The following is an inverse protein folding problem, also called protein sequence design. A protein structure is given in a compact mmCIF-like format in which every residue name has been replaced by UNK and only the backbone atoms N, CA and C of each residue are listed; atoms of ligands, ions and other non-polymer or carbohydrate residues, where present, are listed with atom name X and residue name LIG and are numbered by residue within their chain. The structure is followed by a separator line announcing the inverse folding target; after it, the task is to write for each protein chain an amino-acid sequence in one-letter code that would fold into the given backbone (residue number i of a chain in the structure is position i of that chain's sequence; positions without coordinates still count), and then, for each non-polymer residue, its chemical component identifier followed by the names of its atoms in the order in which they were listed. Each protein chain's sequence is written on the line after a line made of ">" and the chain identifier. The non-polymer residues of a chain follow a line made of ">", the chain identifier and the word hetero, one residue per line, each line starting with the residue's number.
data_IF_726405354906
#
_entry.id   IF_726405354906
#
_cell.length_a   1.000
_cell.length_b   1.000
_cell.length_c   1.000
_cell.angle_alpha   90.00
_cell.angle_beta   90.00
_cell.angle_gamma   90.00
#
_symmetry.space_group_name_H-M   'P 1'
#
loop_
_entity.id
_entity.type
_entity.pdbx_description
1 polymer ?
#
# COMPACT_ATOMS: atom_id res chain seq x y z
N UNK A 1 -11.83 3.61 60.19
CA UNK A 1 -10.40 4.38 59.76
C UNK A 1 -9.90 5.52 60.22
N UNK A 2 -8.21 5.96 60.59
CA UNK A 2 -7.95 7.32 60.51
C UNK A 2 -7.47 7.97 58.97
N UNK A 3 -7.78 9.13 58.94
CA UNK A 3 -7.54 9.91 57.25
C UNK A 3 -6.27 9.40 57.10
N UNK A 4 -4.95 9.96 57.23
CA UNK A 4 -3.77 9.43 56.95
C UNK A 4 -3.38 7.78 56.52
N UNK A 5 -4.95 6.86 56.95
CA UNK A 5 -4.91 5.47 56.43
C UNK A 5 -5.18 5.49 54.96
N UNK A 6 -6.52 5.97 54.95
CA UNK A 6 -7.28 6.33 53.64
C UNK A 6 -6.12 7.18 52.53
N UNK A 7 -5.32 8.37 53.14
CA UNK A 7 -4.45 8.55 52.06
C UNK A 7 -3.35 7.97 51.77
N UNK A 8 -2.68 7.09 52.60
CA UNK A 8 -1.71 5.90 52.34
C UNK A 8 -2.35 4.98 51.09
N UNK A 9 -3.55 4.47 51.39
CA UNK A 9 -4.36 3.53 50.31
C UNK A 9 -4.52 4.03 48.93
N UNK A 10 -4.79 5.66 49.08
CA UNK A 10 -5.04 6.48 47.88
C UNK A 10 -3.11 6.27 47.14
N UNK A 11 -2.28 6.93 47.77
CA UNK A 11 -1.17 7.32 47.02
C UNK A 11 -0.74 5.09 46.44
N UNK A 12 -0.92 4.61 47.27
CA UNK A 12 -0.16 3.37 47.27
C UNK A 12 -0.90 2.76 45.62
N UNK A 13 -2.18 2.91 45.87
CA UNK A 13 -3.34 2.70 44.39
C UNK A 13 -2.38 3.61 43.46
N UNK A 14 -2.42 4.80 42.99
CA UNK A 14 -2.19 5.63 42.30
C UNK A 14 -0.43 5.11 41.96
N UNK A 15 0.32 4.60 42.93
CA UNK A 15 1.61 3.88 42.38
C UNK A 15 1.22 2.08 41.69
N UNK A 16 0.09 1.78 41.99
CA UNK A 16 -0.40 0.54 41.45
C UNK A 16 -0.79 0.76 40.02
N UNK A 17 -0.95 1.87 39.65
CA UNK A 17 -1.42 1.98 37.99
C UNK A 17 -0.25 2.12 37.54
N UNK A 18 0.17 1.17 36.88
CA UNK A 18 1.27 0.77 35.97
C UNK A 18 0.41 1.53 34.86
N UNK A 19 0.85 2.35 34.38
CA UNK A 19 0.34 3.45 33.12
C UNK A 19 1.03 2.29 31.91
N UNK A 20 0.38 1.13 31.67
CA UNK A 20 0.51 0.37 30.51
C UNK A 20 0.68 1.34 29.65
N UNK A 21 1.78 1.28 29.01
CA UNK A 21 1.98 2.02 28.13
C UNK A 21 0.81 2.15 26.32
N UNK A 22 0.33 3.08 26.10
CA UNK A 22 -0.57 3.52 25.79
C UNK A 22 0.11 3.31 23.92
N UNK A 23 1.35 3.53 23.77
CA UNK A 23 2.01 3.09 22.78
C UNK A 23 2.07 1.52 22.55
N UNK A 24 1.33 0.50 23.33
CA UNK A 24 1.07 -0.85 22.90
C UNK A 24 0.10 -1.58 22.57
N UNK A 25 -0.73 -0.34 22.05
CA UNK A 25 -2.35 -0.95 21.16
C UNK A 25 -1.48 -1.03 19.62
N UNK A 26 -1.56 -2.14 19.16
CA UNK A 26 -1.51 -1.95 17.56
C UNK A 26 -2.36 -1.48 16.99
N UNK A 27 -1.33 -0.39 16.09
CA UNK A 27 -1.96 0.55 15.44
C UNK A 27 -2.10 0.09 14.19
N UNK A 28 -3.80 -0.29 13.99
CA UNK A 28 -4.08 -0.69 12.15
C UNK A 28 -4.25 0.01 11.26
N UNK A 29 -3.48 0.55 10.49
CA UNK A 29 -4.00 1.35 9.45
C UNK A 29 -4.14 1.07 8.20
N UNK A 30 -4.58 -0.18 7.86
CA UNK A 30 -5.12 -0.84 6.64
C UNK A 30 -6.04 -1.56 7.41
N UNK A 31 -5.93 -2.47 8.43
CA UNK A 31 -6.68 -3.59 8.47
C UNK A 31 -5.96 -4.44 7.83
N UNK A 32 -5.00 -4.95 7.87
CA UNK A 32 -4.33 -5.66 6.94
C UNK A 32 -2.93 -6.35 7.83
N UNK A 33 -3.24 -7.66 8.73
CA UNK A 33 -2.44 -7.78 10.15
C UNK A 33 -1.37 -7.53 9.42
N UNK A 34 -0.69 -8.28 8.50
CA UNK A 34 0.39 -8.53 7.82
C UNK A 34 1.54 -7.36 7.58
N UNK A 35 0.32 -6.62 7.20
CA UNK A 35 0.94 -5.48 6.12
C UNK A 35 1.21 -4.13 7.54
N UNK A 36 0.34 -3.99 8.60
CA UNK A 36 0.23 -3.19 10.02
C UNK A 36 2.01 -3.68 10.57
N UNK A 37 1.68 -4.86 10.27
CA UNK A 37 2.89 -5.58 11.28
C UNK A 37 4.50 -4.72 10.77
N UNK A 38 4.43 -4.38 9.70
CA UNK A 38 5.64 -3.68 9.17
C UNK A 38 5.81 -2.61 9.20
N UNK A 39 4.84 -1.87 9.44
CA UNK A 39 4.43 -0.67 9.58
C UNK A 39 4.82 0.28 11.44
N UNK A 40 6.06 0.77 11.21
CA UNK A 40 6.34 1.28 12.75
C UNK A 40 5.31 2.70 13.01
N UNK A 41 4.65 2.62 14.32
CA UNK A 41 4.12 3.89 14.49
C UNK A 41 2.82 4.15 14.58
N UNK A 42 1.93 5.29 14.91
CA UNK A 42 0.48 5.25 14.96
C UNK A 42 0.00 6.70 14.41
N UNK A 43 1.43 7.38 13.36
CA UNK A 43 0.93 8.52 12.28
C UNK A 43 0.69 8.03 11.09
N UNK A 44 -0.43 8.64 10.78
CA UNK A 44 -0.43 8.01 8.88
C UNK A 44 0.99 7.41 8.30
N UNK A 45 0.80 6.48 7.75
CA UNK A 45 1.94 6.15 6.89
C UNK A 45 2.44 6.67 6.12
N UNK A 46 3.43 6.64 5.51
CA UNK A 46 4.01 6.98 4.20
C UNK A 46 4.72 6.04 3.55
N UNK A 47 4.34 5.01 2.66
CA UNK A 47 4.29 3.92 2.15
C UNK A 47 5.05 3.73 0.99
N UNK A 48 5.83 3.60 0.14
CA UNK A 48 6.57 3.29 -0.99
C UNK A 48 6.64 1.88 -1.50
N UNK A 49 5.88 1.29 -2.37
CA UNK A 49 5.67 -0.02 -2.79
C UNK A 49 6.51 0.03 -4.23
N UNK A 50 7.77 -0.93 -3.88
CA UNK A 50 9.35 -0.99 -5.37
C UNK A 50 9.02 -2.28 -5.39
N UNK A 51 9.32 -2.71 -6.99
CA UNK A 51 9.77 -3.79 -7.50
C UNK A 51 10.82 -3.85 -8.49
N UNK A 52 11.13 -5.26 -8.54
CA UNK A 52 12.61 -4.89 -9.53
C UNK A 52 12.11 -4.05 -10.64
N UNK A 53 13.27 -3.83 -11.50
CA UNK A 53 12.84 -3.65 -12.74
C UNK A 53 12.36 -4.57 -13.57
N UNK A 54 11.53 -4.11 -14.88
CA UNK A 54 10.86 -4.68 -15.56
C UNK A 54 11.62 -6.25 -16.39
N UNK A 55 13.27 -5.91 -16.59
CA UNK A 55 14.24 -6.51 -17.09
C UNK A 55 14.13 -7.53 -16.07
N UNK A 56 13.85 -7.73 -14.84
CA UNK A 56 14.50 -8.64 -14.20
C UNK A 56 13.19 -9.33 -13.46
N UNK A 57 11.85 -8.91 -13.53
CA UNK A 57 10.56 -9.26 -13.50
C UNK A 57 9.66 -9.18 -14.70
N UNK A 58 9.47 -9.71 -16.10
CA UNK A 58 8.27 -9.45 -16.70
C UNK A 58 6.96 -9.63 -16.41
N UNK A 59 6.90 -10.82 -15.37
CA UNK A 59 5.81 -11.02 -14.60
C UNK A 59 5.21 -10.09 -13.60
N UNK A 60 4.16 -9.37 -13.53
CA UNK A 60 3.69 -7.93 -12.72
C UNK A 60 4.20 -8.28 -11.22
N UNK A 61 4.50 -7.57 -10.46
CA UNK A 61 5.16 -7.96 -9.32
C UNK A 61 3.66 -7.69 -8.38
N UNK A 62 2.67 -7.44 -8.30
CA UNK A 62 1.38 -7.74 -7.99
C UNK A 62 1.22 -6.23 -6.47
N UNK A 63 2.17 -4.94 -6.81
CA UNK A 63 1.52 -4.02 -6.57
C UNK A 63 0.30 -3.67 -6.86
N UNK A 64 -0.41 -3.28 -7.65
CA UNK A 64 -1.67 -3.23 -7.79
C UNK A 64 -2.83 -4.22 -7.30
N UNK A 65 -2.03 -5.21 -7.15
CA UNK A 65 -3.13 -6.06 -6.69
C UNK A 65 -3.18 -5.78 -5.04
N UNK A 66 -2.27 -5.52 -4.35
CA UNK A 66 -2.08 -5.34 -2.90
C UNK A 66 -2.87 -3.96 -2.77
N UNK A 67 -2.61 -3.24 -4.02
CA UNK A 67 -3.46 -1.63 -3.60
C UNK A 67 -4.95 -2.46 -3.71
N UNK A 68 -5.43 -3.08 -4.71
CA UNK A 68 -7.07 -3.38 -4.57
C UNK A 68 -7.18 -3.94 -2.88
N UNK A 69 -6.07 -4.71 -2.15
CA UNK A 69 -6.83 -4.96 -1.39
C UNK A 69 -7.32 -4.30 -0.16
N UNK A 70 -5.90 -3.32 -0.17
CA UNK A 70 -5.77 -1.94 0.67
C UNK A 70 -6.92 -0.76 0.25
N UNK A 71 -7.49 -0.83 -0.72
CA UNK A 71 -8.47 0.18 -1.14
C UNK A 71 -9.86 -0.78 -0.84
N UNK A 72 -9.81 -1.53 -1.19
CA UNK A 72 -11.13 -2.33 -0.55
C UNK A 72 -11.28 -2.53 0.91
N UNK A 73 -10.43 -2.88 1.70
CA UNK A 73 -10.75 -2.66 3.21
C UNK A 73 -11.09 -1.07 3.59
N UNK A 74 -10.37 -0.30 2.93
CA UNK A 74 -10.56 0.91 3.20
C UNK A 74 -12.18 1.56 2.80
N UNK A 75 -12.22 1.51 2.33
CA UNK A 75 -13.74 1.99 1.73
C UNK A 75 -15.29 0.81 2.10
N UNK A 76 -14.70 -0.36 2.52
CA UNK A 76 -16.01 -1.65 2.97
C UNK A 76 -16.13 -0.48 4.47
N UNK A 77 -17.84 -0.50 4.56
CA UNK A 77 -18.55 -0.20 5.84
C UNK A 77 -17.79 -1.26 7.08
N UNK A 78 -17.83 -0.69 8.40
CA UNK A 78 -17.20 -1.16 9.12
C UNK A 78 -18.31 -2.65 9.80
N UNK A 79 -19.44 -2.54 9.10
CA UNK A 79 -20.41 -3.62 9.17
C UNK A 79 -21.28 -3.89 8.22
N UNK A 80 -21.85 -4.94 8.44
CA UNK A 80 -22.94 -5.69 7.04
C UNK A 80 -24.04 -6.19 7.60
N UNK A 81 -25.41 -6.04 8.25
CA UNK A 81 -26.50 -6.51 8.45
C UNK A 81 -26.02 -7.47 10.01
N UNK A 82 -25.72 -6.71 11.07
CA UNK A 82 -24.74 -6.86 12.34
C UNK A 82 -23.53 -7.66 12.11
N UNK A 83 -22.90 -8.34 11.00
CA UNK A 83 -21.50 -8.75 10.47
C UNK A 83 -20.35 -7.77 10.54
N UNK A 84 -19.33 -8.09 11.42
CA UNK A 84 -17.83 -7.19 11.17
C UNK A 84 -17.18 -7.68 9.81
N UNK A 85 -17.23 -6.49 8.87
CA UNK A 85 -16.45 -6.53 7.60
C UNK A 85 -15.23 -6.00 7.73
N UNK A 86 -14.73 -5.36 9.14
CA UNK A 86 -13.03 -4.72 9.24
C UNK A 86 -12.89 -3.59 8.05
N UNK A 87 -14.13 -3.05 7.56
CA UNK A 87 -14.17 -1.95 6.52
C UNK A 87 -13.63 -0.69 7.37
N UNK A 88 -12.69 0.22 6.69
CA UNK A 88 -12.81 1.59 7.28
C UNK A 88 -14.02 2.89 6.94
N UNK A 89 -14.83 2.07 6.51
CA UNK A 89 -15.65 3.12 5.99
C UNK A 89 -15.06 4.53 5.35
N UNK A 90 -14.33 4.45 4.46
CA UNK A 90 -13.57 5.55 4.51
C UNK A 90 -13.11 5.97 2.87
N UNK A 91 -12.59 6.85 2.56
CA UNK A 91 -12.83 7.58 0.80
C UNK A 91 -11.18 7.54 0.90
N UNK A 92 -10.94 7.12 -0.25
CA UNK A 92 -9.98 6.56 -1.30
C UNK A 92 -9.44 7.89 -2.58
N UNK A 93 -8.28 8.10 -2.42
CA UNK A 93 -7.46 9.08 -3.80
C UNK A 93 -6.83 8.29 -4.44
N UNK A 94 -6.92 7.69 -5.72
CA UNK A 94 -6.16 7.29 -6.50
C UNK A 94 -5.60 8.54 -7.87
N UNK A 95 -4.62 8.27 -7.74
CA UNK A 95 -3.80 8.84 -9.05
C UNK A 95 -3.27 7.81 -10.13
N UNK A 96 -3.89 7.67 -10.84
CA UNK A 96 -3.58 6.65 -12.43
C UNK A 96 -3.08 7.36 -13.33
N UNK A 97 -1.73 7.87 -14.19
CA UNK A 97 -1.35 7.86 -15.09
C UNK A 97 -1.34 7.42 -15.96
N UNK A 98 -1.50 5.66 -15.98
CA UNK A 98 -1.24 5.03 -16.88
C UNK A 98 -2.25 4.70 -17.14
N UNK A 99 -3.56 4.37 -16.59
CA UNK A 99 -4.65 4.07 -16.93
C UNK A 99 -4.51 2.52 -16.40
N UNK A 100 -3.86 1.87 -15.40
CA UNK A 100 -4.08 0.81 -15.40
C UNK A 100 -4.61 -0.07 -14.42
N UNK A 101 -5.27 1.30 -13.35
CA UNK A 101 -6.52 0.74 -12.32
C UNK A 101 -7.53 0.15 -12.85
N UNK A 102 -8.17 -0.97 -13.26
CA UNK A 102 -9.90 -1.60 -12.99
C UNK A 102 -10.06 -1.18 -11.67
N UNK A 103 -11.64 -0.96 -11.88
CA UNK A 103 -12.56 -0.88 -11.13
C UNK A 103 -13.38 -1.91 -11.28
N UNK A 104 -13.64 -2.83 -12.18
CA UNK A 104 -13.82 -3.91 -12.49
C UNK A 104 -13.40 -4.77 -11.36
N UNK A 105 -11.67 -4.86 -11.40
CA UNK A 105 -11.24 -5.94 -10.38
C UNK A 105 -11.09 -5.44 -8.97
N UNK A 106 -11.42 -3.94 -8.84
CA UNK A 106 -11.79 -3.25 -7.62
C UNK A 106 -12.66 -4.16 -6.83
N UNK A 107 -13.56 -3.87 -7.89
CA UNK A 107 -15.46 -4.75 -7.55
C UNK A 107 -15.32 -6.18 -7.10
N UNK A 108 -14.63 -6.50 -7.85
CA UNK A 108 -14.33 -8.32 -7.65
C UNK A 108 -13.62 -8.40 -6.47
N UNK A 109 -12.69 -7.93 -6.26
CA UNK A 109 -11.94 -8.18 -4.73
C UNK A 109 -12.45 -7.74 -3.82
N UNK A 110 -13.77 -6.76 -3.75
CA UNK A 110 -14.26 -6.03 -2.67
C UNK A 110 -15.54 -7.14 -2.08
N UNK A 111 -16.17 -7.63 -3.37
CA UNK A 111 -17.04 -8.62 -3.19
C UNK A 111 -16.62 -9.74 -2.54
N UNK A 112 -15.34 -10.16 -3.09
CA UNK A 112 -14.76 -11.90 -2.27
C UNK A 112 -14.63 -11.42 -0.98
N UNK A 113 -13.62 -9.83 -0.36
CA UNK A 113 -13.53 -9.59 1.26
C UNK A 113 -14.94 -10.07 1.52
N UNK A 114 -15.87 -9.25 1.80
CA UNK A 114 -17.02 -9.36 1.91
C UNK A 114 -17.71 -10.54 1.75
N UNK A 115 -17.57 -11.75 1.29
CA UNK A 115 -18.11 -13.16 1.12
C UNK A 115 -17.19 -13.82 1.80
N UNK A 116 -16.17 -13.88 2.65
CA UNK A 116 -15.12 -14.28 2.96
C UNK A 116 -15.44 -13.96 4.75
N UNK A 117 -15.98 -12.71 4.81
CA UNK A 117 -16.08 -12.50 6.36
C UNK A 117 -17.77 -13.14 6.96
N UNK A 118 -18.64 -13.19 5.69
CA UNK A 118 -19.69 -13.67 5.85
C UNK A 118 -19.21 -15.30 5.86
N UNK A 119 -18.67 -15.85 5.04
CA UNK A 119 -18.71 -17.20 5.12
C UNK A 119 -17.99 -17.88 6.66
N UNK A 120 -16.96 -16.57 7.30
CA UNK A 120 -16.41 -16.91 8.64
C UNK A 120 -17.57 -17.10 9.68
N UNK A 121 -18.59 -15.67 9.45
CA UNK A 121 -19.60 -16.12 10.17
C UNK A 121 -20.52 -16.76 10.28
N UNK A 122 -20.21 -17.94 9.64
CA UNK A 122 -21.21 -18.95 9.21
C UNK A 122 -22.75 -18.44 8.55
N UNK A 123 -22.58 -17.58 7.87
CA UNK A 123 -24.03 -16.88 6.82
C UNK A 123 -24.18 -17.53 5.66
N UNK A 124 -25.59 -18.14 5.80
CA UNK A 124 -25.76 -18.38 4.36
C UNK A 124 -25.77 -17.70 3.25
N UNK A 125 -25.26 -17.71 2.00
CA UNK A 125 -25.54 -16.99 1.35
C UNK A 125 -26.97 -17.02 0.58
N UNK A 126 -28.25 -16.45 0.97
CA UNK A 126 -29.12 -16.34 -0.32
C UNK A 126 -29.39 -15.31 -1.05
N UNK A 127 -30.15 -15.13 -1.63
CA UNK A 127 -30.48 -14.22 -2.59
C UNK A 127 -30.64 -12.65 -1.95
N UNK A 128 -31.06 -12.54 -1.08
CA UNK A 128 -31.07 -11.42 -0.49
C UNK A 128 -29.41 -10.72 0.48
N UNK A 129 -28.73 -11.87 0.90
CA UNK A 129 -27.63 -11.59 1.31
C UNK A 129 -26.70 -11.05 -0.22
N UNK A 130 -26.99 -11.82 -1.24
CA UNK A 130 -26.06 -11.43 -2.50
C UNK A 130 -26.96 -10.07 -3.51
N UNK A 131 -27.87 -9.78 -3.08
CA UNK A 131 -28.18 -8.60 -3.11
C UNK A 131 -27.93 -7.41 -2.31
N UNK A 132 -27.90 -7.71 -1.00
CA UNK A 132 -27.09 -6.83 0.08
C UNK A 132 -25.60 -6.73 0.00
N UNK A 133 -25.08 -7.49 -0.74
CA UNK A 133 -23.20 -7.33 -1.09
C UNK A 133 -23.16 -6.40 -2.08
N UNK A 134 -23.90 -6.70 -3.01
CA UNK A 134 -23.39 -5.78 -4.60
C UNK A 134 -24.45 -4.24 -3.83
N UNK A 135 -25.02 -3.85 -2.90
CA UNK A 135 -25.25 -2.57 -2.94
C UNK A 135 -23.99 -1.80 -2.09
N UNK A 136 -23.70 -3.15 -1.26
CA UNK A 136 -22.82 -2.70 -0.24
C UNK A 136 -21.16 -1.70 -1.06
N UNK A 137 -20.86 -2.98 -1.97
CA UNK A 137 -19.71 -2.81 -2.67
C UNK A 137 -19.91 -1.49 -3.53
N UNK A 138 -21.67 -1.82 -4.31
CA UNK A 138 -21.52 -0.48 -5.20
C UNK A 138 -21.60 0.83 -4.54
N UNK A 139 -22.22 0.88 -3.28
CA UNK A 139 -21.79 1.96 -2.13
C UNK A 139 -20.46 2.27 -2.28
N UNK A 140 -19.61 1.30 -1.26
CA UNK A 140 -18.60 1.55 -1.35
C UNK A 140 -17.30 1.78 -2.84
N UNK A 141 -18.08 1.49 -4.04
CA UNK A 141 -17.21 2.06 -4.80
C UNK A 141 -17.14 3.24 -5.07
N UNK A 142 -17.93 3.98 -4.88
CA UNK A 142 -18.62 5.52 -4.86
C UNK A 142 -17.88 6.24 -3.86
N UNK A 143 -16.95 5.59 -3.15
CA UNK A 143 -16.02 6.41 -2.29
C UNK A 143 -14.73 6.62 -2.77
N UNK A 144 -13.83 6.00 -3.83
CA UNK A 144 -12.70 6.05 -4.74
C UNK A 144 -13.15 6.68 -5.87
N UNK A 145 -12.05 7.89 -5.11
CA UNK A 145 -11.79 9.01 -6.41
C UNK A 145 -10.54 8.92 -7.27
N UNK A 146 -10.66 8.93 -8.61
CA UNK A 146 -9.58 8.23 -9.47
C UNK A 146 -9.17 9.49 -10.25
N UNK A 147 -7.53 9.93 -10.82
CA UNK A 147 -7.56 10.81 -11.54
C UNK A 147 -6.52 10.06 -12.52
N UNK A 148 -6.84 10.65 -13.56
CA UNK A 148 -5.64 10.00 -14.55
C UNK A 148 -5.20 11.76 -15.55
N UNK A 149 -3.92 11.89 -14.21
CA UNK A 149 -3.17 13.37 -14.70
C UNK A 149 -2.32 12.52 -15.88
N UNK A 150 -2.30 13.21 -17.14
CA UNK A 150 -1.79 12.37 -18.52
C UNK A 150 -0.24 13.62 -18.48
N UNK A 151 0.17 14.77 -17.39
CA UNK A 151 1.70 14.91 -17.18
C UNK A 151 2.07 15.39 -16.01
N UNK A 152 3.25 15.69 -15.94
CA UNK A 152 3.61 16.11 -14.43
C UNK A 152 3.41 17.39 -14.30
N UNK A 153 3.23 19.03 -14.88
CA UNK A 153 2.56 19.90 -14.31
C UNK A 153 1.31 19.52 -14.14
N UNK A 154 0.14 19.25 -14.19
CA UNK A 154 -1.22 18.80 -14.29
C UNK A 154 -1.29 17.82 -13.05
N UNK A 155 -0.18 16.92 -12.76
CA UNK A 155 -0.20 16.51 -11.85
C UNK A 155 -0.30 17.38 -10.43
N UNK A 156 0.70 17.88 -10.47
CA UNK A 156 0.65 18.73 -9.80
C UNK A 156 -0.40 20.02 -9.56
N UNK A 157 -0.62 20.77 -10.44
CA UNK A 157 -1.57 21.10 -10.41
C UNK A 157 -3.27 20.69 -9.64
N UNK A 158 -3.18 18.82 -10.17
CA UNK A 158 -4.36 17.99 -9.08
C UNK A 158 -4.02 17.82 -7.78
N UNK A 159 -2.88 17.87 -7.22
CA UNK A 159 -2.38 17.87 -5.84
C UNK A 159 -2.75 19.20 -5.52
N UNK A 160 -2.65 20.35 -5.95
CA UNK A 160 -2.91 21.67 -5.77
C UNK A 160 -4.76 22.04 -5.51
N UNK A 161 -5.47 21.77 -6.17
CA UNK A 161 -6.97 22.05 -6.31
C UNK A 161 -7.21 20.81 -5.47
N UNK A 162 -6.79 19.58 -5.10
CA UNK A 162 -6.80 18.49 -4.35
C UNK A 162 -8.59 18.92 -2.89
N UNK A 163 -7.95 19.66 -2.04
CA UNK A 163 -8.35 20.31 -1.56
C UNK A 163 -9.62 21.04 -2.08
N UNK A 164 -9.85 21.27 -2.59
CA UNK A 164 -11.32 22.54 -3.01
C UNK A 164 -11.95 21.69 -4.26
N UNK A 165 -11.61 20.13 -4.30
CA UNK A 165 -12.69 19.15 -4.88
C UNK A 165 -12.91 18.46 -3.38
N UNK A 166 -12.43 18.36 -2.54
CA UNK A 166 -12.82 17.13 -1.54
C UNK A 166 -13.64 18.12 -0.23
N UNK A 167 -13.09 19.53 -0.06
CA UNK A 167 -14.07 20.28 0.61
C UNK A 167 -15.49 20.15 -0.04
N UNK A 168 -15.96 20.26 -1.57
CA UNK A 168 -17.15 20.15 -2.01
C UNK A 168 -17.73 19.45 -2.27
N UNK A 169 -18.87 19.70 -1.57
CA UNK A 169 -20.09 18.66 -1.24
C UNK A 169 -20.83 18.61 -2.76
N UNK A 170 -20.95 19.38 -3.90
CA UNK A 170 -21.30 19.33 -4.94
C UNK A 170 -20.45 18.65 -5.77
N UNK A 171 -19.14 18.39 -5.57
CA UNK A 171 -18.65 17.27 -6.30
C UNK A 171 -18.25 16.33 -6.61
N UNK A 172 -18.69 15.67 -5.24
CA UNK A 172 -18.49 14.47 -4.83
C UNK A 172 -19.82 14.00 -3.34
N UNK A 173 -20.05 12.80 -3.47
CA UNK A 173 -20.45 12.46 -2.40
C UNK A 173 -19.46 11.40 -0.79
N UNK A 174 -18.61 11.53 -1.15
CA UNK A 174 -17.58 11.50 -0.18
C UNK A 174 -17.45 12.04 0.93
N UNK A 175 -18.12 13.58 1.16
CA UNK A 175 -17.60 14.40 2.33
C UNK A 175 -17.65 14.49 3.74
N UNK A 176 -19.13 13.05 3.67
CA UNK A 176 -19.20 12.75 5.30
C UNK A 176 -18.25 11.69 5.74
N UNK A 177 -17.09 11.64 4.72
CA UNK A 177 -15.75 10.61 5.04
C UNK A 177 -14.62 10.93 5.08
N UNK A 178 -14.41 10.43 6.26
CA UNK A 178 -12.68 10.65 6.50
C UNK A 178 -11.38 10.17 4.88
N UNK A 179 -10.46 10.98 4.75
CA UNK A 179 -9.56 9.94 3.41
C UNK A 179 -8.66 9.26 4.08
N UNK A 180 -8.67 8.11 3.93
CA UNK A 180 -7.95 6.60 4.30
C UNK A 180 -6.64 7.51 3.70
N UNK A 181 -6.52 7.22 2.65
CA UNK A 181 -5.28 7.47 1.77
C UNK A 181 -4.93 8.09 0.40
N UNK A 182 -4.05 8.56 -0.04
CA UNK A 182 -3.84 8.87 -1.37
C UNK A 182 -2.37 8.33 -1.86
N UNK A 183 -3.05 7.77 -3.15
CA UNK A 183 -2.47 6.49 -3.83
C UNK A 183 -1.70 7.06 -5.05
N UNK A 184 -0.23 6.91 -5.22
CA UNK A 184 0.10 7.38 -6.76
C UNK A 184 0.63 6.03 -7.37
N UNK A 185 0.46 5.55 -8.61
CA UNK A 185 0.01 4.29 -9.36
C UNK A 185 0.25 5.13 -10.75
N UNK A 186 2.08 4.84 -11.46
CA UNK A 186 2.67 4.54 -10.96
C UNK A 186 3.54 5.91 -11.03
N UNK A 187 4.71 6.78 -10.21
CA UNK A 187 5.07 7.53 -10.02
C UNK A 187 6.13 7.75 -10.93
N UNK A 188 6.39 6.32 -11.81
CA UNK A 188 7.54 6.53 -12.69
C UNK A 188 7.00 6.82 -14.12
N UNK A 189 5.64 6.95 -14.08
CA UNK A 189 5.08 7.24 -15.78
C UNK A 189 5.22 8.43 -16.40
N UNK A 190 5.88 9.57 -14.98
CA UNK A 190 6.43 10.94 -15.35
C UNK A 190 7.59 11.09 -15.64
N UNK A 191 9.00 10.11 -14.91
CA UNK A 191 10.37 10.18 -14.73
C UNK A 191 10.53 10.36 -16.59
N UNK A 192 10.34 10.42 -17.37
CA UNK A 192 10.54 10.41 -18.88
C UNK A 192 10.31 12.13 -18.53
N UNK A 193 9.30 12.27 -18.69
CA UNK A 193 8.84 13.64 -18.63
C UNK A 193 9.60 14.90 -17.87
N UNK A 194 9.81 14.27 -16.65
CA UNK A 194 10.91 15.17 -15.80
C UNK A 194 11.71 15.45 -16.57
N UNK A 195 12.75 14.07 -16.99
CA UNK A 195 14.00 14.26 -17.65
C UNK A 195 14.34 15.30 -19.28
N UNK A 196 13.21 14.94 -19.39
CA UNK A 196 13.25 15.55 -21.13
C UNK A 196 12.88 17.29 -20.63
N UNK A 197 12.33 17.74 -20.03
CA UNK A 197 12.18 19.15 -19.68
C UNK A 197 13.05 20.09 -19.04
N UNK A 198 14.23 18.47 -18.78
CA UNK A 198 15.34 19.51 -17.73
C UNK A 198 16.40 20.03 -18.65
N UNK A 199 16.71 21.45 -18.79
CA UNK A 199 17.46 22.17 -19.27
C UNK A 199 18.74 21.43 -20.05
N UNK A 200 18.88 21.21 -21.36
CA UNK A 200 19.91 20.31 -21.82
C UNK A 200 20.90 21.24 -21.38
N UNK A 201 22.20 21.35 -20.50
CA UNK A 201 23.00 21.41 -20.10
C UNK A 201 24.10 22.30 -21.79
N UNK A 202 24.20 22.93 -22.07
CA UNK A 202 24.60 24.10 -23.49
C UNK A 202 26.05 23.00 -22.81
N UNK A 203 26.25 22.98 -24.74
CA UNK A 203 27.76 21.97 -24.76
C UNK A 203 28.85 23.14 -24.56
N UNK A 204 28.91 23.16 -23.85
CA UNK A 204 30.08 24.44 -23.17
C UNK A 204 31.22 23.78 -22.83
N UNK A 205 32.44 23.34 -23.38
CA UNK A 205 33.56 22.52 -22.77
C UNK A 205 34.11 23.67 -21.78
N UNK A 206 33.96 23.21 -19.97
CA UNK A 206 34.61 23.74 -19.08
C UNK A 206 34.91 22.96 -18.15
N UNK A 207 35.51 22.15 -17.20
CA UNK A 207 35.95 21.65 -15.99
C UNK A 207 35.05 21.87 -14.98
N UNK A 208 34.67 20.78 -14.83
CA UNK A 208 33.63 20.96 -13.02
C UNK A 208 32.79 21.73 -12.55
N UNK A 209 31.40 20.76 -13.26
CA UNK A 209 30.20 20.90 -11.95
C UNK A 209 29.00 20.27 -12.59
N UNK A 210 28.78 19.63 -11.50
CA UNK A 210 27.88 18.89 -11.37
C UNK A 210 26.61 18.55 -11.71
N UNK A 211 25.95 18.08 -13.04
CA UNK A 211 25.07 17.62 -14.09
C UNK A 211 23.89 17.81 -12.94
N UNK A 212 22.99 19.06 -12.84
CA UNK A 212 21.82 19.29 -12.00
C UNK A 212 20.93 18.23 -12.16
N UNK A 213 20.34 16.88 -11.60
CA UNK A 213 19.78 16.12 -11.07
C UNK A 213 18.52 16.34 -11.52
N UNK A 214 17.45 16.66 -12.48
CA UNK A 214 16.30 17.56 -12.92
C UNK A 214 15.27 16.62 -11.77
N UNK A 215 15.73 14.94 -11.38
CA UNK A 215 14.61 14.38 -10.52
C UNK A 215 14.47 15.04 -9.22
N UNK A 216 15.57 15.32 -8.57
CA UNK A 216 15.93 16.22 -7.51
C UNK A 216 14.96 17.31 -7.26
N UNK A 217 14.27 18.38 -7.68
CA UNK A 217 13.41 19.30 -8.04
C UNK A 217 12.29 18.68 -7.88
N UNK A 218 12.09 18.04 -8.50
CA UNK A 218 10.45 17.51 -9.04
C UNK A 218 10.13 16.06 -7.43
N UNK A 219 11.25 15.56 -7.15
CA UNK A 219 11.43 15.21 -5.81
C UNK A 219 10.73 15.45 -4.84
N UNK A 220 11.66 16.88 -4.43
CA UNK A 220 11.10 17.48 -3.51
C UNK A 220 9.56 18.55 -3.40
N UNK A 221 8.88 18.49 -4.60
CA UNK A 221 7.83 19.19 -4.94
C UNK A 221 7.02 18.40 -4.64
N UNK A 222 7.13 16.97 -5.38
CA UNK A 222 6.15 15.38 -4.61
C UNK A 222 6.28 15.48 -3.41
N UNK A 223 7.34 15.59 -2.65
CA UNK A 223 6.98 15.06 -1.18
C UNK A 223 6.58 16.37 -0.17
N UNK A 224 6.40 17.55 -0.62
CA UNK A 224 5.92 18.54 -0.08
C UNK A 224 4.57 18.31 -0.16
N UNK A 225 4.04 18.41 -1.51
CA UNK A 225 2.66 18.32 -1.99
C UNK A 225 2.09 16.72 -1.09
N UNK A 226 2.29 16.13 -1.12
CA UNK A 226 2.11 14.69 -0.64
C UNK A 226 2.42 15.05 1.10
N UNK A 227 2.85 14.99 1.61
CA UNK A 227 3.35 16.29 3.22
C UNK A 227 2.16 16.89 3.53
N UNK A 228 2.31 18.04 2.56
CA UNK A 228 1.27 18.60 2.73
C UNK A 228 -0.42 17.88 3.16
N UNK A 229 -0.71 17.00 2.14
CA UNK A 229 -2.00 16.82 2.04
C UNK A 229 -2.23 15.41 3.18
N UNK A 230 -1.00 15.04 3.29
CA UNK A 230 -1.52 13.74 4.36
C UNK A 230 -1.42 14.56 5.11
N UNK A 231 -0.77 15.60 5.92
CA UNK A 231 -1.24 16.30 7.32
C UNK A 231 -2.77 16.98 7.60
N UNK A 232 -2.46 17.45 6.18
CA UNK A 232 -4.06 18.33 6.24
C UNK A 232 -5.42 17.27 6.06
N UNK A 233 -5.31 15.86 5.43
CA UNK A 233 -6.02 15.16 5.52
C UNK A 233 -6.17 13.82 6.60
N UNK A 234 -5.45 14.30 7.81
CA UNK A 234 -4.59 12.83 8.06
C UNK A 234 -4.95 11.12 7.68
N UNK A 235 -4.38 11.10 6.95
CA UNK A 235 -4.50 10.36 5.26
C UNK A 235 -3.03 9.67 5.04
N UNK A 236 -2.86 8.51 5.25
CA UNK A 236 -2.01 7.44 4.08
C UNK A 236 -1.39 8.12 3.18
N UNK A 237 -0.14 7.89 3.05
CA UNK A 237 0.16 8.19 1.48
C UNK A 237 0.84 7.21 0.80
N UNK A 238 0.60 6.71 -0.23
CA UNK A 238 0.97 5.37 -0.50
C UNK A 238 1.46 5.70 -1.96
N UNK A 239 2.76 5.39 -2.52
CA UNK A 239 3.50 5.48 -4.48
C UNK A 239 4.16 4.33 -4.60
N UNK A 240 3.55 3.91 -5.66
CA UNK A 240 4.73 2.51 -6.31
C UNK A 240 5.14 2.92 -6.99
N UNK A 241 6.49 2.05 -7.28
CA UNK A 241 6.91 2.53 -7.99
C UNK A 241 8.38 0.97 -9.09
N UNK A 242 8.91 1.53 -10.02
CA UNK A 242 10.07 0.25 -10.39
C UNK A 242 11.65 0.70 -9.50
N UNK A 243 11.99 -0.27 -9.50
CA UNK A 243 13.46 -0.40 -9.35
C UNK A 243 14.10 0.29 -9.63
N UNK A 244 15.47 0.95 -9.96
CA UNK A 244 16.00 1.22 -10.95
C UNK A 244 17.88 0.35 -10.97
N UNK A 245 16.78 -0.89 -9.73
CA UNK A 245 18.41 -1.71 -9.36
C UNK A 245 17.27 -3.13 -8.52
N UNK A 246 17.86 -4.51 -9.46
CA UNK A 246 16.79 -5.30 -8.96
C UNK A 246 17.45 -5.92 -7.05
N UNK A 247 18.47 -5.16 -7.11
CA UNK A 247 18.99 -5.98 -5.22
C UNK A 247 18.83 -4.48 -4.34
N UNK A 248 18.59 -3.44 -4.76
CA UNK A 248 18.56 -2.14 -4.16
C UNK A 248 17.31 -1.88 -3.70
N UNK A 249 16.11 -1.91 -4.52
CA UNK A 249 15.20 -1.29 -4.71
C UNK A 249 14.67 -0.14 -4.67
N UNK A 250 15.75 0.96 -5.19
CA UNK A 250 15.66 2.31 -5.44
C UNK A 250 14.57 2.58 -6.29
N UNK A 251 13.78 3.54 -5.81
CA UNK A 251 12.75 3.69 -6.80
C UNK A 251 13.02 4.61 -8.40
N UNK A 252 12.91 4.82 -9.31
CA UNK A 252 13.35 5.76 -10.43
C UNK A 252 13.06 6.86 -9.85
N UNK A 253 12.30 7.55 -9.70
CA UNK A 253 12.10 8.95 -8.61
C UNK A 253 12.30 8.78 -6.99
N UNK A 254 13.35 9.03 -6.67
CA UNK A 254 13.91 9.35 -5.35
C UNK A 254 13.00 10.45 -4.44
N UNK A 255 12.29 10.08 -3.87
CA UNK A 255 11.61 10.80 -2.53
C UNK A 255 12.62 11.71 -1.66
N UNK A 256 12.31 12.91 -1.37
CA UNK A 256 13.05 14.17 -0.67
C UNK A 256 12.03 14.12 0.19
N UNK A 257 11.79 13.53 1.21
CA UNK A 257 10.82 12.98 2.33
C UNK A 257 11.66 14.39 3.49
N UNK A 258 10.56 15.20 4.34
CA UNK A 258 11.42 16.10 5.23
C UNK A 258 11.70 14.71 6.21
N UNK A 259 13.29 15.13 7.14
CA UNK A 259 13.97 14.43 8.46
C UNK A 259 13.13 13.91 9.01
N UNK A 260 11.69 14.54 9.63
CA UNK A 260 11.27 13.85 10.57
C UNK A 260 9.77 13.04 10.13
N UNK A 261 9.66 12.25 8.77
CA UNK A 261 8.61 11.59 7.85
C UNK A 261 9.09 10.37 8.00
N UNK A 262 8.73 9.46 8.70
CA UNK A 262 9.00 8.17 9.24
C UNK A 262 8.40 7.33 7.30
N UNK A 263 8.75 6.93 6.52
CA UNK A 263 8.55 6.28 5.04
C UNK A 263 9.07 4.97 5.35
N UNK A 264 7.84 4.14 5.34
CA UNK A 264 8.39 2.35 5.11
C UNK A 264 8.53 2.15 3.73
N UNK A 265 9.12 1.65 3.48
CA UNK A 265 9.65 1.08 1.88
C UNK A 265 9.88 -0.48 1.95
N UNK A 266 8.38 -1.04 0.88
CA UNK A 266 8.43 -2.51 1.02
C UNK A 266 8.77 -2.73 -0.32
N UNK A 267 9.48 -3.79 -0.78
CA UNK A 267 10.54 -4.24 -2.04
C UNK A 267 8.92 -5.53 -2.32
N UNK A 268 8.46 -5.87 -3.40
CA UNK A 268 7.47 -6.19 -4.04
C UNK A 268 8.04 -7.19 -5.08
N UNK A 269 7.81 -8.97 -4.77
CA UNK A 269 8.38 -9.40 -6.08
C UNK A 269 7.19 -10.37 -6.23
N UNK A 270 7.04 -11.06 -7.71
CA UNK A 270 6.77 -12.36 -7.71
C UNK A 270 7.39 -13.62 -7.32
N UNK A 271 7.14 -14.72 -6.28
CA UNK A 271 8.01 -15.63 -6.02
C UNK A 271 8.43 -16.57 -6.98
N UNK A 272 9.96 -16.19 -7.64
CA UNK A 272 10.76 -16.96 -8.86
C UNK A 272 10.14 -18.17 -8.98
N UNK A 273 9.62 -18.94 -9.90
CA UNK A 273 10.12 -20.42 -9.49
C UNK A 273 11.73 -20.91 -10.06
N UNK A 274 12.10 -21.35 -9.04
CA UNK A 274 13.56 -21.80 -9.45
C UNK A 274 13.89 -23.04 -10.49
N UNK A 275 14.82 -22.27 -11.25
CA UNK A 275 15.32 -22.61 -12.68
C UNK A 275 15.98 -24.47 -12.64
N UNK A 276 15.82 -25.20 -13.50
CA UNK A 276 16.43 -26.08 -13.48
C UNK A 276 17.94 -26.33 -13.63
N UNK A 277 18.77 -27.41 -12.73
CA UNK A 277 19.87 -26.88 -12.16
C UNK A 277 20.48 -27.94 -13.59
N UNK A 278 21.70 -26.83 -14.10
CA UNK A 278 22.54 -27.12 -15.10
C UNK A 278 22.76 -29.13 -15.71
N UNK A 279 22.61 -29.54 -16.52
CA UNK A 279 22.98 -30.80 -15.89
C UNK A 279 21.66 -31.87 -15.68
N UNK A 280 20.71 -31.47 -14.93
CA UNK A 280 19.96 -32.18 -14.81
C UNK A 280 19.37 -33.21 -15.66
N UNK A 281 18.61 -34.58 -15.73
CA UNK A 281 17.98 -35.25 -16.16
C UNK A 281 16.93 -34.99 -16.74
N UNK A 282 16.36 -35.61 -17.44
CA UNK A 282 15.07 -35.26 -18.24
C UNK A 282 13.43 -36.27 -16.96
N UNK A 283 14.34 -37.32 -16.39
CA UNK A 283 13.27 -37.67 -15.37
C UNK A 283 13.79 -37.02 -14.05
N UNK A 284 14.82 -36.96 -13.36
CA UNK A 284 14.72 -35.34 -12.51
C UNK A 284 14.09 -34.37 -12.81
N UNK A 285 13.93 -33.63 -13.84
CA UNK A 285 13.32 -32.71 -14.45
C UNK A 285 11.82 -32.72 -14.16
N UNK A 286 11.33 -34.15 -14.85
CA UNK A 286 9.90 -34.09 -14.28
C UNK A 286 9.64 -35.17 -12.97
N UNK A 287 10.53 -35.47 -12.80
CA UNK A 287 10.00 -35.76 -11.20
C UNK A 287 10.05 -34.34 -10.11
N UNK A 288 10.37 -33.16 -10.30
CA UNK A 288 10.46 -31.80 -9.71
C UNK A 288 9.34 -31.26 -10.60
N UNK A 289 8.89 -31.46 -11.36
CA UNK A 289 7.84 -30.90 -12.13
C UNK A 289 6.71 -30.36 -11.56
N UNK A 290 6.17 -30.81 -10.87
CA UNK A 290 4.76 -31.00 -9.63
C UNK A 290 5.46 -30.05 -9.04
N UNK A 291 6.28 -30.00 -7.92
CA UNK A 291 6.63 -29.32 -6.94
C UNK A 291 6.66 -28.07 -7.62
N UNK A 292 7.50 -28.14 -8.70
CA UNK A 292 7.67 -26.31 -9.52
C UNK A 292 6.07 -25.85 -9.92
N UNK A 293 5.41 -26.94 -9.96
CA UNK A 293 3.97 -25.99 -10.94
C UNK A 293 2.83 -26.22 -9.89
N UNK A 294 3.46 -26.56 -8.20
CA UNK A 294 2.87 -26.12 -7.57
C UNK A 294 2.96 -24.76 -6.92
N UNK A 295 4.43 -23.89 -7.21
CA UNK A 295 4.90 -22.76 -6.48
C UNK A 295 4.48 -21.61 -8.15
N UNK A 296 3.33 -22.37 -8.98
CA UNK A 296 3.29 -21.66 -10.22
C UNK A 296 1.95 -21.45 -10.65
N UNK A 297 0.93 -22.56 -9.77
CA UNK A 297 -0.07 -22.65 -9.56
C UNK A 297 -0.65 -21.64 -8.31
N UNK A 298 0.19 -21.67 -7.46
CA UNK A 298 0.12 -20.30 -6.37
C UNK A 298 0.36 -19.40 -6.31
N UNK A 299 0.86 -19.03 -7.32
CA UNK A 299 0.54 -17.49 -7.93
C UNK A 299 0.94 -16.33 -6.55
N UNK A 300 1.79 -16.69 -5.71
CA UNK A 300 2.71 -16.08 -4.70
C UNK A 300 3.47 -15.02 -5.07
N UNK A 301 3.03 -13.95 -4.04
CA UNK A 301 3.96 -12.87 -4.08
C UNK A 301 4.60 -12.33 -2.74
N UNK A 302 5.81 -12.01 -2.69
CA UNK A 302 6.76 -11.20 -1.70
C UNK A 302 6.55 -10.06 -1.39
N UNK A 303 6.19 -9.60 -0.04
CA UNK A 303 6.39 -8.18 0.33
C UNK A 303 7.56 -8.00 1.58
N UNK A 304 8.39 -7.31 1.63
CA UNK A 304 9.12 -7.58 2.83
C UNK A 304 9.73 -5.52 2.92
N UNK A 305 9.70 -5.27 4.30
CA UNK A 305 10.67 -4.39 4.25
C UNK A 305 12.03 -3.56 4.17
N UNK A 306 12.16 -3.53 2.84
CA UNK A 306 13.87 -2.66 2.43
C UNK A 306 14.34 -2.53 3.06
N UNK A 307 16.05 -2.63 3.77
CA UNK A 307 17.02 -2.36 4.24
C UNK A 307 17.10 -3.86 5.42
N UNK A 308 15.89 -4.63 5.75
CA UNK A 308 15.99 -5.38 6.60
C UNK A 308 16.52 -6.99 6.05
N UNK A 309 17.43 -6.97 5.22
CA UNK A 309 17.94 -7.98 4.45
C UNK A 309 17.05 -7.97 3.19
N UNK A 310 17.14 -8.94 1.95
CA UNK A 310 16.60 -9.54 0.94
C UNK A 310 15.92 -11.00 1.23
N UNK A 311 14.79 -10.93 1.64
CA UNK A 311 14.25 -12.62 1.27
C UNK A 311 15.07 -13.45 2.45
N UNK A 312 15.72 -13.26 3.38
CA UNK A 312 16.09 -13.39 4.82
C UNK A 312 15.57 -14.34 5.65
N UNK A 313 15.57 -15.43 6.04
CA UNK A 313 15.34 -15.82 7.36
C UNK A 313 15.01 -15.46 8.53
N UNK A 314 13.67 -14.79 9.73
CA UNK A 314 13.80 -13.77 10.27
C UNK A 314 13.68 -12.18 10.04
N UNK A 315 13.29 -12.14 8.68
CA UNK A 315 13.43 -10.37 8.52
C UNK A 315 11.84 -10.58 7.93
N UNK A 316 11.20 -9.38 9.36
CA UNK A 316 9.45 -9.40 8.59
C UNK A 316 8.96 -8.86 7.63
N UNK A 317 8.31 -9.92 6.66
CA UNK A 317 7.63 -9.96 5.38
C UNK A 317 6.44 -10.72 5.48
N UNK A 318 5.67 -10.59 4.36
CA UNK A 318 4.61 -11.55 4.24
C UNK A 318 4.73 -12.29 2.70
N UNK A 319 3.99 -13.01 2.63
CA UNK A 319 3.52 -13.44 0.95
C UNK A 319 2.33 -13.36 1.10
N UNK A 320 1.47 -13.08 -0.33
CA UNK A 320 0.83 -12.76 -0.53
C UNK A 320 -0.11 -13.53 -1.84
N UNK A 321 -1.12 -14.00 -2.07
CA UNK A 321 -1.52 -15.06 -3.20
C UNK A 321 -2.39 -13.72 -4.10
N UNK A 322 -2.51 -13.78 -5.74
CA UNK A 322 -3.14 -13.32 -6.62
C UNK A 322 -4.35 -14.60 -6.97
N UNK A 323 -5.35 -14.34 -6.81
CA UNK A 323 -6.32 -15.30 -7.31
C UNK A 323 -7.54 -14.41 -7.66
N UNK A 324 -8.93 -15.07 -7.45
CA UNK A 324 -9.98 -14.17 -7.33
C UNK A 324 -10.27 -13.01 -6.72
N UNK A 325 -8.98 -13.15 -5.79
CA UNK A 325 -8.85 -11.96 -4.58
C UNK A 325 -7.39 -12.09 -3.95
N UNK A 326 -6.81 -11.36 -3.33
CA UNK A 326 -6.06 -10.89 -2.70
C UNK A 326 -5.64 -11.62 -0.93
N UNK A 327 -5.24 -12.55 -0.77
CA UNK A 327 -5.03 -13.45 0.68
C UNK A 327 -3.55 -13.37 1.17
N UNK A 328 -3.46 -12.90 2.21
CA UNK A 328 -2.15 -12.55 2.76
C UNK A 328 -1.71 -13.82 3.58
N UNK A 329 -0.48 -14.45 3.48
CA UNK A 329 -0.12 -15.40 4.64
C UNK A 329 0.95 -14.53 5.39
N UNK A 330 1.41 -15.02 6.29
CA UNK A 330 2.60 -15.12 7.21
C UNK A 330 3.73 -16.09 6.54
N UNK A 331 4.65 -15.10 6.42
CA UNK A 331 6.19 -15.99 6.11
C UNK A 331 6.60 -16.89 7.41
N UNK A 332 5.72 -18.35 6.99
CA UNK A 332 6.61 -19.08 8.25
C UNK A 332 8.32 -19.52 7.82
N UNK A 333 8.82 -19.48 9.07
CA UNK A 333 10.22 -19.34 8.72
C UNK A 333 10.21 -21.17 8.50
N UNK A 334 10.94 -20.98 7.32
CA UNK A 334 11.26 -22.58 6.46
C UNK A 334 13.15 -22.28 6.53
#
# INVERSE_FOLDING_TARGET
>A
MNGDEAKRLGEKLLAEVQVKDLSSVPTFHFNIAELDALIPGSKPPILELVSPPLTHDASGSGKTSLLYLIIATAILPRTMSCIQLDGHESAVILFDPLHHFSVVRLAEVTLHVVMTKLQAASVGIDSTTKQQMREVVKTALSHVHIFHPPSWPLFLATLRSLPDYLFDATKHHSTHRRIHSIILEDVDAFVPEIRSSAPASSFSSSTSSSSANALSPASSTLAFHLTKLSSLLSSAVITTSHSTSPLYYRPALPTSWPRDTLVTRLALRRVPVAKFAPGISNEEAEAEREKRWEVVSRARFECWKVGMGVGGQGSGGFVFRIGRHVETERKMDI
#
